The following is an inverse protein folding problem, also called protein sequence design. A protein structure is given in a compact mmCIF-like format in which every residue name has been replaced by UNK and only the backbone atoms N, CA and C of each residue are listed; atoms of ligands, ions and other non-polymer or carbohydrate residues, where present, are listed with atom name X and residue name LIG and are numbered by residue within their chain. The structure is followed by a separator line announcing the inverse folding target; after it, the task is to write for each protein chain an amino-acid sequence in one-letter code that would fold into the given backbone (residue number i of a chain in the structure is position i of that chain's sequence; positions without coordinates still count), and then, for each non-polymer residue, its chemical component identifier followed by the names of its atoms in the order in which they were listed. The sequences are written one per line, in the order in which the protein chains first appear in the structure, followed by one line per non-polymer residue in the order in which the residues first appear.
data_IF_743383453111
#
_entry.id   IF_743383453111
#
_cell.length_a   1.000
_cell.length_b   1.000
_cell.length_c   1.000
_cell.angle_alpha   90.00
_cell.angle_beta   90.00
_cell.angle_gamma   90.00
#
_symmetry.space_group_name_H-M   'P 1'
#
loop_
_entity.id
_entity.type
_entity.pdbx_description
1 polymer ?
#
# COMPACT_ATOMS: atom_id res chain seq x y z
N UNK A 1 6.31 10.33 11.62
CA UNK A 1 7.58 9.32 11.22
C UNK A 1 7.22 9.81 9.96
N UNK A 2 8.43 10.35 9.13
CA UNK A 2 8.57 11.20 8.12
C UNK A 2 9.35 9.70 7.36
N UNK A 3 9.04 9.25 6.30
CA UNK A 3 9.49 8.45 5.04
C UNK A 3 10.42 9.51 4.20
N UNK A 4 11.44 8.61 4.22
CA UNK A 4 12.63 9.43 3.34
C UNK A 4 12.64 8.67 1.57
N UNK A 5 11.80 9.34 1.02
CA UNK A 5 11.73 8.61 -0.64
C UNK A 5 12.84 8.34 -1.15
N UNK A 6 13.69 7.55 -1.00
CA UNK A 6 14.65 6.77 -1.61
C UNK A 6 14.51 6.54 -3.16
N UNK A 7 15.10 7.09 -3.98
CA UNK A 7 14.56 7.26 -5.49
C UNK A 7 15.54 6.74 -6.53
N UNK A 8 16.69 6.50 -5.47
CA UNK A 8 17.87 5.56 -6.15
C UNK A 8 19.32 5.56 -4.86
N UNK A 9 19.76 4.89 -4.70
CA UNK A 9 21.25 4.42 -4.14
C UNK A 9 21.11 4.41 -3.05
N UNK A 10 20.27 4.33 -1.48
CA UNK A 10 20.61 4.14 -0.37
C UNK A 10 20.66 3.36 0.08
N UNK A 11 21.28 3.00 1.41
CA UNK A 11 21.60 1.68 2.17
C UNK A 11 20.66 1.27 2.71
N UNK A 12 19.49 0.72 3.01
CA UNK A 12 18.24 0.61 3.33
C UNK A 12 17.50 -0.24 2.64
N UNK A 13 18.09 -1.36 1.82
CA UNK A 13 17.26 -2.32 0.95
C UNK A 13 15.83 -2.86 1.93
N UNK A 14 14.42 -1.86 1.57
CA UNK A 14 13.56 -2.85 2.29
C UNK A 14 13.73 -4.00 1.75
N UNK A 15 13.07 -4.33 2.69
CA UNK A 15 13.45 -6.40 2.98
C UNK A 15 12.28 -6.60 2.30
N UNK A 16 12.74 -7.56 0.59
CA UNK A 16 12.45 -8.16 -0.20
C UNK A 16 10.66 -8.49 -0.06
N UNK A 17 10.46 -9.25 0.53
CA UNK A 17 9.39 -9.64 1.64
C UNK A 17 8.50 -8.41 1.37
N UNK A 18 8.62 -7.46 1.55
CA UNK A 18 7.70 -6.18 1.83
C UNK A 18 7.06 -5.85 0.11
N UNK A 19 7.44 -6.48 -0.77
CA UNK A 19 7.01 -6.26 -2.45
C UNK A 19 5.50 -7.49 -2.63
N UNK A 20 5.62 -8.07 -1.79
CA UNK A 20 4.83 -9.46 -1.86
C UNK A 20 3.51 -9.31 -0.83
N UNK A 21 2.84 -10.22 -1.31
CA UNK A 21 1.43 -10.44 -0.64
C UNK A 21 1.06 -11.67 -0.25
N UNK A 22 0.17 -12.81 0.55
CA UNK A 22 -0.10 -14.12 0.41
C UNK A 22 -1.36 -14.16 1.08
N UNK A 23 -2.23 -14.61 0.36
CA UNK A 23 -3.75 -14.77 0.90
C UNK A 23 -4.15 -16.19 1.01
N UNK A 24 -5.08 -16.30 1.76
CA UNK A 24 -5.46 -17.57 2.32
C UNK A 24 -6.80 -17.94 2.97
N UNK A 25 -7.49 -18.66 2.85
CA UNK A 25 -7.51 -19.73 2.16
C UNK A 25 -7.35 -19.88 0.72
N UNK A 26 -7.51 -21.29 -0.26
CA UNK A 26 -7.87 -20.65 -1.76
C UNK A 26 -9.21 -20.53 -1.51
N UNK A 27 -9.76 -20.34 -3.03
CA UNK A 27 -11.10 -20.34 -3.00
C UNK A 27 -12.50 -21.24 -4.12
N UNK A 28 -13.26 -21.45 -3.51
CA UNK A 28 -14.30 -22.85 -4.75
C UNK A 28 -14.59 -22.07 -6.06
N UNK A 29 -14.65 -22.10 -6.92
CA UNK A 29 -15.20 -21.26 -7.95
C UNK A 29 -16.09 -22.56 -8.68
N UNK A 30 -17.06 -21.93 -9.63
CA UNK A 30 -17.52 -23.36 -10.61
C UNK A 30 -16.56 -23.15 -11.82
N UNK A 31 -16.63 -24.50 -11.56
CA UNK A 31 -15.64 -25.17 -12.99
C UNK A 31 -15.84 -24.74 -14.21
N UNK A 32 -15.57 -24.19 -15.33
CA UNK A 32 -15.95 -23.71 -15.91
C UNK A 32 -16.15 -24.88 -17.81
N UNK A 33 -15.01 -26.21 -16.85
CA UNK A 33 -15.27 -27.32 -18.04
C UNK A 33 -16.09 -28.26 -17.16
N UNK A 34 -17.44 -28.26 -16.16
CA UNK A 34 -18.40 -28.84 -15.84
C UNK A 34 -19.65 -28.78 -17.22
N UNK A 35 -19.55 -30.34 -17.73
CA UNK A 35 -20.49 -30.48 -18.72
C UNK A 35 -22.13 -30.98 -18.13
N UNK A 36 -21.79 -31.07 -16.57
CA UNK A 36 -22.83 -32.03 -16.17
C UNK A 36 -23.15 -33.56 -16.15
N UNK A 37 -22.28 -33.42 -17.12
CA UNK A 37 -21.45 -35.45 -17.52
C UNK A 37 -20.37 -35.58 -17.81
N UNK A 38 -19.22 -36.46 -16.56
CA UNK A 38 -18.48 -36.23 -16.23
C UNK A 38 -17.39 -36.73 -15.30
N UNK A 39 -16.11 -36.83 -15.15
CA UNK A 39 -15.44 -37.28 -14.37
C UNK A 39 -14.96 -35.60 -13.42
N UNK A 40 -15.53 -34.71 -14.45
CA UNK A 40 -15.06 -33.44 -13.48
C UNK A 40 -16.08 -32.90 -12.27
N UNK A 41 -15.55 -32.10 -12.01
CA UNK A 41 -16.35 -31.92 -10.32
C UNK A 41 -16.98 -30.31 -10.58
N UNK A 42 -18.10 -29.92 -10.58
CA UNK A 42 -19.04 -28.95 -9.66
C UNK A 42 -18.36 -27.58 -9.96
N UNK A 43 -17.69 -27.86 -8.53
CA UNK A 43 -16.29 -27.00 -7.92
C UNK A 43 -15.01 -27.25 -8.06
N UNK A 44 -14.47 -26.22 -8.34
CA UNK A 44 -12.76 -26.85 -7.93
C UNK A 44 -12.17 -25.38 -7.37
N UNK A 45 -11.01 -25.94 -6.38
CA UNK A 45 -10.34 -24.69 -5.83
C UNK A 45 -9.40 -24.20 -6.56
N UNK A 46 -9.45 -22.71 -6.14
CA UNK A 46 -8.73 -21.94 -7.12
C UNK A 46 -7.49 -21.13 -6.21
N UNK A 47 -6.39 -20.81 -6.86
CA UNK A 47 -5.62 -18.96 -5.97
C UNK A 47 -6.73 -18.08 -5.78
N UNK A 48 -6.54 -17.20 -4.36
CA UNK A 48 -7.46 -16.01 -4.52
C UNK A 48 -6.64 -14.91 -5.68
N UNK A 49 -5.48 -15.27 -5.92
CA UNK A 49 -4.61 -13.82 -6.70
C UNK A 49 -5.42 -12.92 -7.69
N UNK A 50 -6.46 -13.35 -8.42
CA UNK A 50 -6.56 -13.26 -9.15
C UNK A 50 -8.01 -12.10 -8.77
N UNK A 51 -8.26 -12.77 -7.68
CA UNK A 51 -10.22 -12.44 -6.94
C UNK A 51 -9.57 -11.13 -6.23
N UNK A 52 -8.32 -11.12 -5.60
CA UNK A 52 -7.55 -10.02 -5.06
C UNK A 52 -7.21 -9.50 -5.96
N UNK A 53 -6.50 -9.35 -6.98
CA UNK A 53 -5.99 -8.36 -8.39
C UNK A 53 -7.29 -7.42 -8.48
N UNK A 54 -8.75 -8.25 -8.87
CA UNK A 54 -9.74 -7.68 -8.94
C UNK A 54 -10.23 -6.32 -7.72
N UNK A 55 -9.92 -6.76 -6.62
CA UNK A 55 -10.25 -6.35 -5.09
C UNK A 55 -9.53 -4.77 -5.24
N UNK A 56 -7.90 -5.16 -5.56
CA UNK A 56 -6.81 -3.94 -5.46
C UNK A 56 -7.70 -3.02 -6.78
N UNK A 57 -7.74 -3.48 -7.69
CA UNK A 57 -8.23 -2.44 -8.65
C UNK A 57 -9.44 -1.51 -8.26
N UNK A 58 -10.02 -2.60 -7.79
CA UNK A 58 -11.75 -1.87 -7.56
C UNK A 58 -11.34 -0.76 -6.69
N UNK A 59 -10.59 -1.11 -5.34
CA UNK A 59 -10.36 -0.18 -3.88
C UNK A 59 -9.50 0.88 -4.62
N UNK A 60 -8.78 0.32 -5.29
CA UNK A 60 -7.63 1.76 -6.30
C UNK A 60 -8.58 2.96 -6.92
N UNK A 61 -9.58 2.26 -7.78
CA UNK A 61 -10.43 3.24 -8.52
C UNK A 61 -11.08 3.92 -7.87
N UNK A 62 -12.20 3.49 -6.58
CA UNK A 62 -12.98 3.92 -6.14
C UNK A 62 -12.40 4.63 -4.42
N UNK A 63 -11.16 4.87 -4.03
CA UNK A 63 -10.90 4.78 -2.65
C UNK A 63 -9.25 5.80 -2.69
N UNK A 64 -8.50 5.38 -3.55
CA UNK A 64 -6.97 5.62 -4.14
C UNK A 64 -6.24 4.31 -3.61
N UNK A 65 -4.77 4.08 -4.08
CA UNK A 65 -4.16 3.30 -3.66
C UNK A 65 -3.67 3.36 -2.26
N UNK A 66 -3.75 5.02 -1.62
CA UNK A 66 -3.50 4.61 -0.30
C UNK A 66 -4.67 4.10 1.10
N UNK A 67 -5.62 3.22 0.32
CA UNK A 67 -6.46 2.76 0.82
C UNK A 67 -6.09 1.39 1.05
N UNK A 68 -5.97 0.43 2.39
CA UNK A 68 -5.81 -1.02 2.68
C UNK A 68 -6.91 -1.62 1.80
N UNK A 69 -6.57 -2.67 0.98
CA UNK A 69 -7.48 -3.63 0.63
C UNK A 69 -7.95 -4.68 1.01
N UNK A 70 -8.63 -4.19 2.03
CA UNK A 70 -8.97 -5.43 2.75
C UNK A 70 -10.48 -4.57 3.97
N UNK A 71 -11.56 -5.60 4.24
CA UNK A 71 -12.47 -5.81 4.48
C UNK A 71 -13.64 -5.38 3.00
N UNK A 72 -12.65 -6.15 2.06
CA UNK A 72 -13.53 -6.10 1.20
C UNK A 72 -14.19 -7.78 0.33
N UNK A 73 -15.59 -7.46 0.08
CA UNK A 73 -15.94 -8.97 -0.25
C UNK A 73 -15.06 -9.67 -1.78
N UNK A 74 -15.16 -10.78 -1.70
CA UNK A 74 -14.70 -11.88 -2.77
C UNK A 74 -15.64 -11.92 -3.81
N UNK A 75 -15.70 -11.25 -4.89
CA UNK A 75 -16.84 -11.83 -5.66
C UNK A 75 -16.32 -12.36 -7.25
N UNK A 76 -17.60 -13.86 -7.13
CA UNK A 76 -17.35 -14.38 -8.38
C UNK A 76 -16.81 -16.00 -7.48
N UNK A 77 -16.70 -16.22 -6.43
CA UNK A 77 -16.59 -17.37 -5.29
C UNK A 77 -17.51 -17.76 -4.61
N UNK A 78 -17.80 -19.31 -4.80
CA UNK A 78 -19.05 -19.95 -4.53
C UNK A 78 -18.84 -20.35 -2.70
N UNK A 79 -17.72 -20.67 -2.45
CA UNK A 79 -16.95 -20.84 -0.79
C UNK A 79 -15.46 -20.63 -0.92
N UNK A 80 -14.93 -21.18 0.14
CA UNK A 80 -13.64 -21.49 0.56
C UNK A 80 -13.42 -22.80 0.98
N UNK A 81 -12.28 -22.68 0.15
CA UNK A 81 -11.81 -24.44 0.25
C UNK A 81 -11.45 -24.90 1.85
N UNK A 82 -11.18 -24.16 2.95
CA UNK A 82 -11.20 -24.03 4.54
C UNK A 82 -11.82 -23.19 5.12
N UNK A 83 -12.79 -23.65 6.11
CA UNK A 83 -13.69 -22.50 6.69
C UNK A 83 -12.30 -22.14 7.97
N UNK A 84 -12.87 -20.70 7.60
CA UNK A 84 -11.66 -19.74 8.44
C UNK A 84 -12.41 -19.04 9.38
N UNK A 85 -12.17 -19.08 10.63
CA UNK A 85 -12.83 -18.15 11.82
C UNK A 85 -11.09 -17.33 12.32
N UNK A 86 -11.71 -16.45 13.43
CA UNK A 86 -11.14 -15.38 13.83
C UNK A 86 -9.85 -16.36 14.80
N UNK A 87 -9.86 -17.16 15.48
CA UNK A 87 -8.73 -17.61 15.94
C UNK A 87 -7.25 -18.19 14.98
N UNK A 88 -7.75 -18.66 14.28
CA UNK A 88 -6.86 -19.11 12.68
C UNK A 88 -6.15 -17.74 12.37
N UNK A 89 -6.96 -16.56 12.17
CA UNK A 89 -6.60 -15.03 11.41
C UNK A 89 -5.31 -15.00 12.81
N UNK A 90 -5.43 -15.14 14.35
CA UNK A 90 -4.41 -14.32 15.25
C UNK A 90 -3.15 -15.40 14.63
N UNK A 91 -3.02 -16.41 14.66
CA UNK A 91 -1.84 -16.62 14.12
C UNK A 91 -0.73 -16.95 12.95
N UNK A 92 -2.18 -16.22 12.08
CA UNK A 92 -1.85 -16.09 10.49
C UNK A 92 -1.03 -14.43 10.39
N UNK A 93 -1.48 -13.94 10.66
CA UNK A 93 -1.17 -12.38 10.88
C UNK A 93 -0.19 -11.30 11.24
N UNK A 94 0.70 -12.02 11.89
CA UNK A 94 1.90 -11.46 12.09
C UNK A 94 2.78 -12.09 11.09
N UNK A 95 2.80 -12.99 10.79
CA UNK A 95 4.17 -13.48 9.36
C UNK A 95 3.70 -12.75 8.17
N UNK A 96 2.54 -12.06 8.05
CA UNK A 96 1.80 -10.89 7.18
C UNK A 96 0.85 -12.14 5.91
N UNK A 97 0.31 -13.10 6.54
CA UNK A 97 -0.51 -13.87 5.99
C UNK A 97 -2.13 -13.00 5.65
N UNK A 98 -2.45 -12.96 4.42
CA UNK A 98 -4.00 -12.22 4.35
C UNK A 98 -4.56 -13.46 4.66
N UNK A 99 -6.00 -13.44 5.23
CA UNK A 99 -6.97 -14.27 5.88
C UNK A 99 -8.38 -13.73 4.92
N UNK A 100 -8.36 -14.58 3.59
CA UNK A 100 -10.07 -14.60 3.12
C UNK A 100 -11.27 -15.21 4.39
N UNK A 101 -12.12 -14.77 5.39
CA UNK A 101 -13.14 -15.53 5.64
C UNK A 101 -14.39 -15.33 5.77
N UNK A 102 -15.46 -15.68 6.56
CA UNK A 102 -16.34 -15.06 5.99
C UNK A 102 -17.25 -14.39 7.46
N UNK A 103 -17.76 -12.97 6.72
CA UNK A 103 -18.20 -11.57 7.68
C UNK A 103 -19.74 -11.55 7.16
N UNK A 104 -20.58 -11.99 8.21
CA UNK A 104 -22.23 -11.82 7.90
C UNK A 104 -22.45 -13.19 6.88
N UNK A 105 -21.77 -13.51 6.31
CA UNK A 105 -22.52 -14.66 5.51
C UNK A 105 -21.67 -14.58 3.95
N UNK A 106 -20.73 -13.67 4.03
CA UNK A 106 -20.07 -13.78 2.46
C UNK A 106 -18.74 -13.33 2.71
N UNK A 107 -17.64 -14.19 1.92
CA UNK A 107 -16.55 -14.23 2.41
C UNK A 107 -15.74 -12.70 1.53
N UNK A 108 -14.92 -12.78 2.93
CA UNK A 108 -14.42 -10.91 2.47
C UNK A 108 -12.81 -11.13 2.90
N UNK A 109 -11.76 -10.58 2.31
CA UNK A 109 -10.65 -10.32 2.70
C UNK A 109 -10.51 -9.46 4.06
N UNK A 110 -9.73 -9.88 5.11
CA UNK A 110 -9.41 -9.43 6.41
C UNK A 110 -8.39 -9.73 6.76
N UNK A 111 -7.48 -8.60 6.39
CA UNK A 111 -6.05 -8.59 5.90
C UNK A 111 -5.66 -7.93 4.91
N UNK A 112 -4.45 -6.95 5.44
CA UNK A 112 -3.84 -6.43 4.49
C UNK A 112 -2.10 -5.91 4.99
N UNK A 113 -1.49 -7.17 4.93
CA UNK A 113 -0.13 -6.95 5.35
C UNK A 113 0.76 -7.46 4.08
N UNK A 114 2.06 -7.21 4.12
CA UNK A 114 3.00 -7.32 3.31
C UNK A 114 3.61 -8.77 3.92
N UNK A 115 4.15 -9.41 2.90
CA UNK A 115 4.73 -10.75 3.20
C UNK A 115 5.95 -11.14 4.34
N UNK A 116 5.97 -11.22 5.41
CA UNK A 116 6.37 -10.90 6.45
C UNK A 116 6.33 -10.45 7.19
N UNK A 117 5.17 -9.43 7.34
CA UNK A 117 3.98 -8.66 8.27
C UNK A 117 4.98 -8.22 9.40
N UNK A 118 4.96 -8.30 10.82
CA UNK A 118 5.45 -7.45 11.56
C UNK A 118 6.83 -7.20 11.51
N UNK A 119 7.79 -8.25 10.84
CA UNK A 119 9.33 -8.12 10.58
C UNK A 119 9.54 -6.64 9.38
N UNK A 120 8.13 -6.54 8.86
CA UNK A 120 8.77 -5.01 7.86
C UNK A 120 8.82 -4.27 8.61
N UNK A 121 8.61 -3.51 9.63
CA UNK A 121 8.91 -2.21 10.04
C UNK A 121 7.76 -1.29 9.09
N UNK A 122 8.17 -0.45 8.96
CA UNK A 122 7.03 0.84 8.00
C UNK A 122 6.66 0.04 6.98
N UNK A 123 7.02 -1.01 6.07
CA UNK A 123 6.05 -1.61 4.96
C UNK A 123 5.46 -2.33 5.26
N UNK A 124 4.99 -3.06 6.30
CA UNK A 124 4.07 -3.87 7.35
C UNK A 124 2.60 -3.78 6.30
N UNK A 125 2.36 -2.64 6.29
CA UNK A 125 1.05 -2.67 5.84
C UNK A 125 1.16 -2.70 3.95
N UNK A 126 0.33 -3.37 3.00
CA UNK A 126 0.61 -2.97 1.73
C UNK A 126 0.17 -1.93 1.33
N UNK A 127 -1.04 -1.02 1.85
CA UNK A 127 -1.44 0.29 1.39
C UNK A 127 -0.18 0.64 0.93
N UNK A 128 0.93 0.78 2.43
CA UNK A 128 1.73 1.89 2.80
C UNK A 128 3.37 1.51 1.16
N UNK A 129 3.31 0.11 1.10
CA UNK A 129 4.26 -0.55 0.34
C UNK A 129 3.74 0.32 -1.23
N UNK A 130 2.14 -0.17 -1.23
CA UNK A 130 2.05 0.16 -2.80
C UNK A 130 2.02 1.39 -3.12
N UNK A 131 1.76 2.31 -1.48
CA UNK A 131 1.13 3.66 -2.47
C UNK A 131 3.05 4.25 -1.93
N UNK A 132 3.70 4.05 -1.60
CA UNK A 132 5.19 4.41 -1.57
C UNK A 132 5.70 4.04 -3.15
N UNK A 133 5.04 2.87 -3.84
CA UNK A 133 5.37 2.70 -5.13
C UNK A 133 5.14 3.43 -6.48
N UNK A 134 3.72 3.71 -5.73
CA UNK A 134 2.94 4.76 -7.01
C UNK A 134 3.47 6.47 -6.47
N UNK A 135 4.08 6.29 -5.34
CA UNK A 135 4.30 8.21 -5.33
C UNK A 135 6.03 8.44 -6.16
N UNK A 136 6.86 7.04 -5.85
CA UNK A 136 7.96 6.78 -6.99
C UNK A 136 7.68 7.01 -8.19
N UNK A 137 6.96 6.14 -8.86
CA UNK A 137 6.09 6.46 -9.99
C UNK A 137 6.07 7.14 -10.72
N UNK A 138 5.14 7.98 -9.98
CA UNK A 138 4.41 9.46 -10.25
C UNK A 138 5.68 10.51 -10.27
N UNK A 139 6.12 10.57 -9.60
CA UNK A 139 7.42 11.84 -9.32
C UNK A 139 8.25 11.59 -10.16
N UNK A 140 8.72 10.14 -10.60
CA UNK A 140 9.80 9.77 -11.48
C UNK A 140 9.20 10.55 -13.08
N UNK A 141 7.98 10.06 -13.33
CA UNK A 141 7.54 10.61 -14.73
C UNK A 141 6.98 11.95 -14.71
N UNK A 142 6.97 12.19 -13.36
CA UNK A 142 6.35 13.94 -12.86
C UNK A 142 7.11 14.92 -13.41
N UNK A 143 8.86 14.22 -13.34
CA UNK A 143 10.14 15.35 -13.55
C UNK A 143 11.11 14.54 -14.68
N UNK A 144 10.36 14.06 -15.47
CA UNK A 144 10.89 13.84 -16.65
C UNK A 144 11.58 15.11 -17.43
N UNK A 145 10.74 15.75 -17.29
CA UNK A 145 11.16 17.48 -17.88
C UNK A 145 12.74 18.38 -17.22
N UNK A 146 13.09 17.48 -16.26
CA UNK A 146 14.45 17.59 -15.70
C UNK A 146 15.83 17.43 -16.56
N UNK A 147 15.54 16.22 -17.36
CA UNK A 147 16.44 15.88 -17.74
C UNK A 147 17.03 16.82 -19.20
N UNK A 148 18.62 16.84 -18.76
CA UNK A 148 19.05 17.89 -19.55
C UNK A 148 19.27 19.11 -19.62
N UNK A 149 17.74 19.72 -18.62
CA UNK A 149 18.22 20.84 -18.01
C UNK A 149 19.17 21.53 -17.53
N UNK A 150 19.59 22.80 -17.54
CA UNK A 150 20.30 23.48 -16.94
C UNK A 150 20.45 23.66 -15.36
N UNK A 151 21.45 22.88 -14.76
CA UNK A 151 21.47 22.71 -12.99
C UNK A 151 21.48 23.78 -12.39
N UNK A 152 20.54 24.83 -12.34
CA UNK A 152 19.89 26.02 -11.53
C UNK A 152 19.36 26.20 -10.26
N UNK A 153 19.14 26.67 -9.62
CA UNK A 153 18.22 27.33 -8.86
C UNK A 153 17.20 27.10 -9.69
N UNK A 154 16.69 28.01 -10.28
CA UNK A 154 15.79 27.89 -10.91
C UNK A 154 14.74 26.85 -11.39
N UNK A 155 15.79 26.13 -11.59
CA UNK A 155 15.57 24.58 -12.32
C UNK A 155 14.58 23.64 -10.55
N UNK A 156 15.65 23.79 -9.95
CA UNK A 156 14.95 23.54 -8.28
C UNK A 156 13.99 23.70 -7.75
N UNK A 157 13.72 24.52 -8.06
CA UNK A 157 12.20 25.54 -7.69
C UNK A 157 11.27 24.98 -8.71
N UNK A 158 11.19 24.72 -9.88
CA UNK A 158 10.54 24.41 -11.06
C UNK A 158 10.02 22.84 -9.86
N UNK A 159 10.92 21.69 -9.60
CA UNK A 159 11.33 20.66 -9.33
C UNK A 159 10.22 20.65 -7.98
N UNK A 160 10.44 21.70 -6.79
CA UNK A 160 10.09 21.72 -5.81
C UNK A 160 8.43 22.10 -5.81
N UNK A 161 8.09 23.34 -6.82
CA UNK A 161 6.69 23.16 -7.21
C UNK A 161 6.23 22.51 -7.65
N UNK A 162 6.53 21.07 -8.69
CA UNK A 162 5.62 20.44 -9.22
C UNK A 162 5.30 19.58 -8.70
N UNK A 163 6.64 18.37 -7.42
CA UNK A 163 6.54 17.40 -6.83
C UNK A 163 5.70 18.15 -5.29
N UNK A 164 5.62 19.16 -4.99
CA UNK A 164 4.83 20.09 -4.07
C UNK A 164 2.87 19.93 -4.56
N UNK A 165 2.72 19.99 -5.37
CA UNK A 165 1.77 20.52 -5.94
C UNK A 165 0.78 18.94 -6.19
N UNK A 166 1.78 17.72 -6.68
CA UNK A 166 1.62 16.67 -6.40
C UNK A 166 1.17 15.60 -5.47
N UNK A 167 2.43 16.63 -4.30
CA UNK A 167 2.32 15.58 -2.85
C UNK A 167 1.04 16.36 -2.04
N UNK A 168 0.90 17.85 -2.47
CA UNK A 168 -0.63 18.91 -1.80
C UNK A 168 -1.88 17.76 -2.21
N UNK A 169 -1.82 17.36 -3.62
CA UNK A 169 -3.46 17.02 -3.59
C UNK A 169 -3.44 15.28 -2.80
N UNK A 170 -2.56 14.14 -3.02
CA UNK A 170 -2.41 13.70 -2.52
C UNK A 170 -2.57 13.73 -0.96
N UNK A 171 -2.36 14.22 -0.08
CA UNK A 171 -2.73 15.30 1.47
C UNK A 171 -4.27 15.71 1.07
N UNK A 172 -4.49 16.22 0.91
CA UNK A 172 -6.21 16.43 0.44
C UNK A 172 -6.90 15.62 0.09
N UNK A 173 -6.34 14.41 -0.72
CA UNK A 173 -7.23 13.28 -0.84
C UNK A 173 -7.14 12.28 0.80
N UNK A 174 -6.52 12.56 1.48
CA UNK A 174 -5.95 12.14 2.47
C UNK A 174 -5.53 10.62 2.82
N UNK A 175 -4.27 10.56 1.54
CA UNK A 175 -3.58 9.55 1.83
C UNK A 175 -2.45 10.18 2.37
N UNK A 176 -2.29 11.22 2.60
CA UNK A 176 -0.94 11.62 3.61
C UNK A 176 -1.34 11.92 5.43
N UNK A 177 -1.11 11.59 6.19
CA UNK A 177 -1.08 11.75 7.77
C UNK A 177 -0.34 13.50 7.67
N UNK A 178 -1.47 14.10 8.36
CA UNK A 178 -1.14 15.76 9.11
C UNK A 178 -2.40 16.45 8.83
N UNK A 179 -2.52 17.45 10.38
CA UNK A 179 -3.60 18.52 9.67
C UNK A 179 -3.18 19.81 9.07
N UNK A 180 -1.69 19.82 8.39
CA UNK A 180 -1.43 20.88 7.77
C UNK A 180 -0.61 19.85 6.65
N UNK A 181 -0.61 20.58 5.87
CA UNK A 181 0.53 20.01 4.46
C UNK A 181 2.01 20.24 4.95
N UNK A 182 2.31 20.90 5.74
CA UNK A 182 3.15 20.81 6.23
C UNK A 182 4.07 19.80 7.20
N UNK A 183 2.84 19.36 7.71
CA UNK A 183 3.06 18.19 8.89
C UNK A 183 3.03 16.83 7.60
N UNK A 184 2.43 16.89 6.60
CA UNK A 184 2.29 15.64 5.78
C UNK A 184 3.28 15.68 4.67
N UNK A 185 4.28 16.52 4.43
CA UNK A 185 5.19 15.89 3.67
C UNK A 185 6.09 17.31 3.32
N UNK A 186 7.38 17.42 3.10
CA UNK A 186 8.19 18.02 2.53
C UNK A 186 9.16 17.65 1.11
N UNK A 187 9.50 18.97 0.37
CA UNK A 187 10.02 18.60 -0.34
C UNK A 187 11.48 19.99 -0.56
N UNK A 188 12.79 19.20 -0.63
CA UNK A 188 14.05 20.43 -0.17
C UNK A 188 15.02 19.42 -1.82
N UNK A 189 15.00 21.32 -2.33
CA UNK A 189 16.03 21.00 -3.28
C UNK A 189 16.58 22.38 -3.30
N UNK A 190 18.06 22.24 -3.00
CA UNK A 190 18.32 23.26 -2.66
C UNK A 190 20.39 23.28 -2.93
N UNK A 191 20.85 24.47 -2.49
CA UNK A 191 22.47 24.37 -2.38
C UNK A 191 22.93 23.09 -1.62
N UNK A 192 22.03 22.99 -0.22
CA UNK A 192 22.37 22.04 0.08
C UNK A 192 22.32 20.15 0.13
N UNK A 193 21.30 20.07 -0.42
CA UNK A 193 21.41 18.80 -1.17
C UNK A 193 21.89 18.81 -2.89
N UNK A 194 22.41 20.13 -3.04
CA UNK A 194 23.37 19.71 -4.93
C UNK A 194 24.31 20.64 -4.63
N UNK A 195 25.01 20.49 -3.99
CA UNK A 195 26.43 21.05 -3.49
C UNK A 195 27.43 20.60 -4.71
N UNK A 196 28.29 21.84 -5.06
CA UNK A 196 28.84 21.56 -6.43
C UNK A 196 29.38 20.45 -7.12
N UNK A 197 29.72 19.81 -6.01
CA UNK A 197 30.44 18.56 -6.65
C UNK A 197 29.27 17.77 -7.04
N UNK A 198 28.01 17.26 -6.79
CA UNK A 198 26.76 16.75 -7.84
C UNK A 198 26.86 17.25 -8.65
N UNK A 199 26.66 18.98 -8.55
CA UNK A 199 26.59 19.73 -9.56
C UNK A 199 27.81 19.17 -11.08
N UNK A 200 28.67 19.21 -10.35
CA UNK A 200 29.98 18.84 -11.64
C UNK A 200 29.51 17.44 -11.79
N UNK A 201 29.29 16.27 -11.30
CA UNK A 201 28.53 15.39 -11.73
C UNK A 201 27.24 15.11 -12.87
N UNK A 202 26.79 16.06 -12.77
CA UNK A 202 25.66 16.37 -13.43
C UNK A 202 24.45 16.02 -12.85
N UNK A 203 24.35 15.50 -11.43
CA UNK A 203 22.89 15.07 -10.81
C UNK A 203 22.30 16.24 -10.36
N UNK A 204 20.63 16.30 -10.13
CA UNK A 204 19.76 16.92 -9.33
C UNK A 204 19.72 15.96 -8.18
N UNK A 205 19.66 16.39 -6.89
CA UNK A 205 18.82 15.81 -5.64
C UNK A 205 18.36 16.37 -5.27
N UNK A 206 16.70 15.73 -4.93
CA UNK A 206 15.87 16.51 -4.28
C UNK A 206 15.52 15.20 -3.15
N UNK A 207 14.96 16.27 -2.21
CA UNK A 207 15.12 15.47 -0.97
C UNK A 207 13.68 15.24 -0.63
N UNK A 208 12.58 14.36 -0.38
CA UNK A 208 11.28 14.36 -0.22
C UNK A 208 10.97 13.26 0.96
N UNK A 209 9.91 14.06 1.93
CA UNK A 209 9.23 13.11 3.28
C UNK A 209 8.06 13.22 3.48
N UNK A 210 7.76 12.44 3.81
CA UNK A 210 5.89 12.05 3.21
C UNK A 210 5.31 11.60 4.71
N UNK A 211 4.29 11.53 5.19
CA UNK A 211 3.58 10.95 6.61
C UNK A 211 2.70 10.15 5.94
N UNK A 212 2.54 8.87 5.50
CA UNK A 212 1.75 7.46 5.14
C UNK A 212 0.74 7.45 6.03
N UNK A 213 -0.13 7.04 5.60
CA UNK A 213 -1.90 7.15 6.68
C UNK A 213 -1.23 5.18 6.69
N UNK A 214 -1.68 4.75 7.35
CA UNK A 214 -1.82 3.39 8.32
C UNK A 214 -2.90 3.13 8.60
N UNK A 215 -3.27 1.70 8.15
CA UNK A 215 -4.92 1.11 8.18
C UNK A 215 -5.08 1.48 9.70
N UNK A 216 -6.13 1.32 10.03
CA UNK A 216 -7.18 0.87 12.01
C UNK A 216 -6.63 -0.20 11.90
N UNK A 217 -6.30 -1.43 12.00
CA UNK A 217 -6.38 -2.83 12.16
C UNK A 217 -7.24 -3.41 13.20
N UNK A 218 -6.78 -2.37 14.10
CA UNK A 218 -7.30 -2.67 15.37
C UNK A 218 -8.27 -1.71 16.45
N UNK A 219 -9.32 -1.85 16.23
CA UNK A 219 -10.51 -1.28 17.09
C UNK A 219 -10.66 -1.42 18.78
N UNK A 220 -10.06 -0.54 19.67
CA UNK A 220 -10.25 -0.93 21.22
C UNK A 220 -10.70 0.12 21.52
N UNK A 221 -12.41 -0.51 22.08
CA UNK A 221 -13.17 0.36 23.58
C UNK A 221 -12.73 -0.05 25.13
N UNK A 222 -12.66 1.32 25.21
CA UNK A 222 -12.80 1.13 27.05
C UNK A 222 -13.82 1.92 27.75
N UNK A 223 -14.45 1.18 27.94
CA UNK A 223 -15.44 1.68 28.22
C UNK A 223 -15.44 1.52 30.23
N UNK A 224 -15.42 3.04 30.68
CA UNK A 224 -15.80 3.13 32.00
C UNK A 224 -17.26 2.98 32.73
N UNK A 225 -17.69 2.33 33.39
CA UNK A 225 -18.50 2.74 34.02
C UNK A 225 -18.59 4.07 35.78
N UNK A 226 -18.99 4.85 36.22
CA UNK A 226 -18.97 6.02 37.19
C UNK A 226 -19.84 4.90 38.00
N UNK A 227 -19.51 4.97 38.74
CA UNK A 227 -20.83 4.47 39.38
C UNK A 227 -20.39 5.43 40.93
N UNK A 228 -21.33 6.64 40.70
CA UNK A 228 -21.60 7.74 41.77
C UNK A 228 -21.52 7.47 43.01
N UNK A 229 -20.73 8.20 43.72
CA UNK A 229 -20.83 7.99 45.21
C UNK A 229 -21.97 8.68 45.47
#
# INVERSE_FOLDING_TARGET
MVHQLDLGGGPSTPDKFSYGAIYFPWVKVFNPLFTGTGPETELIDQPPSGHVAGIWARVDAKRGVHKAPANEGVIGIVDLERPMGKDKQVSLNPPGINVIRPFGGSPMVYGARTLGGDRNGEYRYLNVRRFMNFLKESIDEGTQFVVFEPNSPALWQRIIRSVSDFLYNQWRDGALFGATAKEAFFVKCDLETNPASEREAGRVITEIGVAVVKPAEFVIFRIQQNTGA
#
